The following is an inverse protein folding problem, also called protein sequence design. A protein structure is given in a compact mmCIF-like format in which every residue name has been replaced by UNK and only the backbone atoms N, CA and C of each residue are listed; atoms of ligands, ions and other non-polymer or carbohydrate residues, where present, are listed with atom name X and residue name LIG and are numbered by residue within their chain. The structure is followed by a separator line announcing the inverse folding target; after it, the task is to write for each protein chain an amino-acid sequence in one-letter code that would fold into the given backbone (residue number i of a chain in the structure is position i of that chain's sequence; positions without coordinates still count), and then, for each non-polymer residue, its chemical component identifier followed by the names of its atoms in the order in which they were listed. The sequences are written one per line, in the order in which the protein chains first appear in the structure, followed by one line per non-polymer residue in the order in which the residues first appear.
data_IF_566560593194
#
_entry.id   IF_566560593194
#
_cell.length_a   1.000
_cell.length_b   1.000
_cell.length_c   1.000
_cell.angle_alpha   90.00
_cell.angle_beta   90.00
_cell.angle_gamma   90.00
#
_symmetry.space_group_name_H-M   'P 1'
#
loop_
_entity.id
_entity.type
_entity.pdbx_description
1 polymer ?
#
# COMPACT_ATOMS: atom_id res chain seq x y z
N UNK A 1 36.76 18.39 12.61
CA UNK A 1 35.14 18.21 12.77
C UNK A 1 34.93 18.24 14.28
N UNK A 2 34.21 18.84 14.37
CA UNK A 2 34.35 18.84 16.05
C UNK A 2 33.36 17.30 16.61
N UNK A 3 34.44 16.82 17.43
CA UNK A 3 33.44 15.09 18.36
C UNK A 3 31.73 15.24 18.25
N UNK A 4 30.99 16.12 18.86
CA UNK A 4 30.08 16.14 18.66
C UNK A 4 28.81 16.30 16.98
N UNK A 5 29.71 16.72 16.60
CA UNK A 5 28.84 16.72 14.86
C UNK A 5 29.11 15.27 14.24
N UNK A 6 30.59 14.77 14.63
CA UNK A 6 30.99 13.14 14.15
C UNK A 6 29.76 12.16 14.66
N UNK A 7 29.42 12.78 16.23
CA UNK A 7 28.35 11.62 16.80
C UNK A 7 26.83 11.69 16.39
N UNK A 8 27.06 13.30 15.86
CA UNK A 8 25.33 13.40 15.21
C UNK A 8 24.99 12.33 13.84
N UNK A 9 26.29 12.59 13.06
CA UNK A 9 26.22 12.40 11.80
C UNK A 9 26.09 10.23 11.26
N UNK A 10 26.83 10.06 12.94
CA UNK A 10 26.92 8.08 12.88
C UNK A 10 25.41 8.15 13.69
N UNK A 11 24.86 8.88 14.39
CA UNK A 11 23.58 8.46 14.96
C UNK A 11 22.51 8.63 13.86
N UNK A 12 22.40 10.21 13.15
CA UNK A 12 21.55 9.81 11.40
C UNK A 12 21.63 8.75 10.37
N UNK A 13 23.23 8.63 10.37
CA UNK A 13 23.43 6.84 9.48
C UNK A 13 22.92 5.73 10.14
N UNK A 14 23.53 5.43 11.41
CA UNK A 14 22.58 4.46 12.34
C UNK A 14 20.70 4.09 12.12
N UNK A 15 19.97 5.80 12.20
CA UNK A 15 19.17 5.64 12.00
C UNK A 15 18.25 5.40 10.75
N UNK A 16 19.32 5.92 9.67
CA UNK A 16 18.42 5.87 8.15
C UNK A 16 18.89 4.19 8.02
N UNK A 17 19.76 3.77 8.43
CA UNK A 17 20.39 2.40 8.12
C UNK A 17 19.36 1.07 8.98
N UNK A 18 18.89 1.59 9.87
CA UNK A 18 17.93 1.09 10.69
C UNK A 18 16.43 1.22 9.77
N UNK A 19 16.00 2.38 9.51
CA UNK A 19 14.44 2.64 9.05
C UNK A 19 14.60 2.05 7.64
N UNK A 20 15.75 2.58 6.63
CA UNK A 20 15.55 2.03 5.68
C UNK A 20 14.78 0.64 4.89
N UNK A 21 14.87 -0.09 5.15
CA UNK A 21 14.31 -1.29 5.25
C UNK A 21 12.37 -1.08 5.05
N UNK A 22 11.72 -0.09 5.96
CA UNK A 22 10.67 0.01 6.12
C UNK A 22 10.32 1.33 5.26
N UNK A 23 10.98 2.39 5.35
CA UNK A 23 10.85 2.88 4.19
C UNK A 23 10.71 2.55 2.49
N UNK A 24 11.89 1.58 2.28
CA UNK A 24 11.74 0.86 1.05
C UNK A 24 10.72 0.36 0.69
N UNK A 25 9.82 -0.65 2.20
CA UNK A 25 8.47 -0.79 1.35
C UNK A 25 7.56 -0.16 1.25
N UNK A 26 7.42 0.95 2.06
CA UNK A 26 6.52 2.16 2.24
C UNK A 26 6.22 3.06 0.84
N UNK A 27 7.55 3.18 0.49
CA UNK A 27 7.65 3.93 -0.97
C UNK A 27 7.98 3.23 -1.91
N UNK A 28 7.86 1.70 -2.18
CA UNK A 28 7.02 0.53 -2.88
C UNK A 28 5.74 0.85 -3.26
N UNK A 29 5.27 0.86 -2.19
CA UNK A 29 3.56 1.07 -1.71
C UNK A 29 2.85 2.18 -2.61
N UNK A 30 3.62 3.31 -2.48
CA UNK A 30 3.13 4.68 -2.66
C UNK A 30 3.68 4.66 -3.91
N UNK A 31 4.49 4.52 -4.29
CA UNK A 31 5.05 4.32 -5.62
C UNK A 31 3.98 3.72 -6.65
N UNK A 32 3.81 2.14 -5.76
CA UNK A 32 3.11 1.33 -6.86
C UNK A 32 1.43 2.45 -6.88
N UNK A 33 0.93 2.73 -6.20
CA UNK A 33 -0.44 3.34 -5.88
C UNK A 33 -0.50 4.02 -6.75
N UNK A 34 0.92 5.26 -6.90
CA UNK A 34 0.84 6.81 -7.41
C UNK A 34 0.45 6.44 -9.08
N UNK A 35 1.60 5.24 -9.54
CA UNK A 35 1.73 4.95 -11.19
C UNK A 35 0.28 4.41 -11.29
N UNK A 36 -0.38 3.55 -10.45
CA UNK A 36 -1.44 2.87 -11.21
C UNK A 36 -2.48 3.88 -11.20
N UNK A 37 -2.85 5.38 -10.64
CA UNK A 37 -3.45 6.31 -10.44
C UNK A 37 -3.84 6.87 -11.61
N UNK A 38 -2.20 7.23 -11.85
CA UNK A 38 -1.97 7.90 -12.63
C UNK A 38 -2.15 7.22 -14.25
N UNK A 39 -1.87 5.93 -14.20
CA UNK A 39 -2.44 5.19 -15.52
C UNK A 39 -4.23 5.16 -15.23
N UNK A 40 -4.94 5.43 -14.29
CA UNK A 40 -6.41 5.19 -14.21
C UNK A 40 -6.92 6.79 -14.75
N UNK A 41 -6.15 8.04 -14.88
CA UNK A 41 -6.42 9.04 -15.19
C UNK A 41 -7.51 9.40 -16.30
N UNK A 42 -7.12 8.56 -17.70
CA UNK A 42 -8.34 8.78 -18.60
C UNK A 42 -9.11 8.47 -18.62
N UNK A 43 -9.19 7.29 -17.62
CA UNK A 43 -10.86 6.72 -17.48
C UNK A 43 -11.39 7.15 -16.80
N UNK A 44 -11.51 8.48 -15.91
CA UNK A 44 -12.42 9.05 -14.89
C UNK A 44 -13.35 9.96 -15.74
N UNK A 45 -14.43 9.55 -15.47
CA UNK A 45 -15.71 10.28 -15.74
C UNK A 45 -16.24 11.04 -14.88
N UNK A 46 -16.34 12.43 -14.62
CA UNK A 46 -16.24 13.10 -13.23
C UNK A 46 -16.56 14.32 -13.76
N UNK A 47 -18.11 14.76 -13.08
CA UNK A 47 -18.94 16.14 -14.17
C UNK A 47 -18.20 17.38 -13.68
N UNK A 48 -17.20 17.12 -12.52
CA UNK A 48 -16.45 18.89 -12.53
C UNK A 48 -15.11 18.30 -11.91
N UNK A 49 -14.19 19.79 -12.21
CA UNK A 49 -13.06 19.30 -11.73
C UNK A 49 -12.98 18.88 -9.89
N UNK A 50 -13.50 18.99 -8.94
CA UNK A 50 -13.32 18.79 -7.46
C UNK A 50 -13.81 17.57 -7.80
N UNK A 51 -14.79 16.68 -8.34
CA UNK A 51 -14.73 15.10 -8.45
C UNK A 51 -14.18 14.68 -9.03
N UNK A 52 -13.63 15.19 -10.14
CA UNK A 52 -12.48 14.39 -10.41
C UNK A 52 -11.17 13.84 -9.49
N UNK A 53 -10.63 15.28 -9.10
CA UNK A 53 -9.90 15.12 -8.14
C UNK A 53 -10.22 14.35 -6.98
N UNK A 54 -11.80 14.45 -6.17
CA UNK A 54 -11.99 13.12 -5.51
C UNK A 54 -11.86 11.72 -5.51
N UNK A 55 -11.98 11.63 -7.21
CA UNK A 55 -11.91 10.09 -7.87
C UNK A 55 -10.91 9.89 -7.78
N UNK A 56 -9.70 10.92 -8.17
CA UNK A 56 -8.35 10.26 -7.93
C UNK A 56 -8.21 10.00 -6.70
N UNK A 57 -8.33 10.63 -6.03
CA UNK A 57 -7.98 10.23 -3.96
C UNK A 57 -8.41 8.89 -3.66
N UNK A 58 -10.00 8.75 -4.26
CA UNK A 58 -10.50 7.49 -3.74
C UNK A 58 -9.76 6.20 -4.39
N UNK A 59 -9.23 6.59 -5.66
CA UNK A 59 -8.72 5.29 -6.27
C UNK A 59 -7.14 5.37 -5.60
N UNK A 60 -6.31 6.60 -5.29
CA UNK A 60 -5.39 6.31 -5.05
C UNK A 60 -5.08 5.02 -3.89
N UNK A 61 -6.05 5.85 -2.81
CA UNK A 61 -6.21 4.78 -1.79
C UNK A 61 -6.61 3.49 -1.69
N UNK A 62 -7.42 3.04 -3.10
CA UNK A 62 -7.69 1.85 -3.64
C UNK A 62 -6.94 1.01 -3.60
N UNK A 63 -5.43 1.65 -4.43
CA UNK A 63 -4.46 1.10 -4.37
C UNK A 63 -3.27 1.34 -3.55
N UNK A 64 -3.27 1.71 -2.76
CA UNK A 64 -2.67 2.12 -0.98
C UNK A 64 -3.12 0.57 -0.19
N UNK A 65 -4.38 0.31 -0.69
CA UNK A 65 -5.41 -0.34 0.60
C UNK A 65 -4.60 -2.23 -0.03
N UNK A 66 -4.95 -1.71 -1.68
CA UNK A 66 -4.74 -3.13 -2.37
C UNK A 66 -3.30 -3.40 -2.44
N UNK A 67 -2.27 -2.62 -2.54
CA UNK A 67 -0.62 -3.20 -2.22
C UNK A 67 -0.36 -3.53 -0.76
N UNK A 68 -1.06 -2.79 0.39
CA UNK A 68 -0.85 -2.90 1.15
C UNK A 68 -1.03 -4.55 1.97
N UNK A 69 -2.34 -4.93 1.38
CA UNK A 69 -2.86 -6.31 1.18
C UNK A 69 -1.90 -7.26 0.57
N UNK A 70 -1.47 -7.23 -0.34
CA UNK A 70 -0.13 -7.85 -0.86
C UNK A 70 1.00 -8.07 -0.05
N UNK A 71 1.39 -6.73 0.63
CA UNK A 71 2.51 -6.72 1.19
C UNK A 71 2.71 -7.48 2.60
N UNK A 72 1.36 -7.09 2.84
CA UNK A 72 0.85 -8.39 4.08
C UNK A 72 1.18 -9.62 4.08
N UNK A 73 0.08 -10.17 2.75
CA UNK A 73 0.35 -11.53 1.97
C UNK A 73 1.61 -11.96 1.79
N UNK A 74 2.71 -11.44 1.41
CA UNK A 74 3.71 -11.84 1.03
C UNK A 74 4.30 -11.74 3.24
N UNK A 75 4.42 -10.87 3.52
CA UNK A 75 4.45 -11.02 4.96
C UNK A 75 4.18 -12.35 5.89
N UNK A 76 2.87 -12.96 5.47
CA UNK A 76 3.06 -13.63 5.76
C UNK A 76 3.34 -15.45 5.55
N UNK A 77 3.78 -14.89 4.63
CA UNK A 77 4.66 -16.42 4.19
C UNK A 77 5.99 -16.15 4.73
N UNK A 78 6.72 -15.56 5.09
CA UNK A 78 8.24 -15.71 5.18
C UNK A 78 8.48 -14.73 7.31
N UNK A 79 7.21 -14.34 7.88
CA UNK A 79 7.70 -13.70 8.98
C UNK A 79 6.41 -14.33 10.20
N UNK A 80 7.17 -14.59 11.08
CA UNK A 80 6.40 -14.39 12.50
C UNK A 80 5.08 -14.01 12.60
N UNK A 81 4.09 -14.34 13.63
CA UNK A 81 2.83 -13.47 14.26
C UNK A 81 3.51 -11.80 14.36
N UNK A 82 3.95 -12.22 15.63
CA UNK A 82 4.66 -11.13 16.18
C UNK A 82 5.44 -9.97 15.17
N UNK A 83 6.51 -10.18 14.06
CA UNK A 83 6.57 -9.44 13.66
C UNK A 83 5.69 -8.43 12.34
N UNK A 84 4.83 -9.51 11.85
CA UNK A 84 3.64 -8.91 11.31
C UNK A 84 2.40 -8.19 11.82
N UNK A 85 2.21 -8.28 12.96
CA UNK A 85 2.11 -7.11 13.98
C UNK A 85 3.01 -6.16 14.02
N UNK A 86 4.43 -5.97 14.67
CA UNK A 86 4.93 -4.65 14.09
C UNK A 86 5.24 -3.93 13.12
N UNK A 87 5.20 -5.36 12.01
CA UNK A 87 5.42 -4.74 10.50
C UNK A 87 3.98 -3.17 10.68
N UNK A 88 2.59 -4.36 10.97
CA UNK A 88 1.71 -3.66 10.57
C UNK A 88 1.71 -2.22 11.17
N UNK A 89 1.64 -2.12 12.74
CA UNK A 89 1.91 -1.10 13.70
C UNK A 89 3.17 0.13 13.03
N UNK A 90 3.98 -0.13 12.53
CA UNK A 90 5.02 0.75 11.56
C UNK A 90 4.77 1.43 10.07
N UNK A 91 3.91 -0.14 8.80
CA UNK A 91 3.57 0.55 7.82
C UNK A 91 2.45 1.47 7.94
N UNK A 92 1.67 1.54 8.91
CA UNK A 92 -0.01 2.22 8.44
C UNK A 92 0.27 3.96 8.91
N UNK A 93 1.27 4.18 9.94
CA UNK A 93 1.41 5.91 10.05
C UNK A 93 2.64 6.22 9.09
N UNK A 94 3.64 5.46 8.40
CA UNK A 94 4.64 5.44 7.67
C UNK A 94 4.16 5.68 6.11
N UNK A 95 3.00 5.22 5.47
CA UNK A 95 2.04 5.07 4.01
C UNK A 95 1.44 6.26 4.58
N UNK A 96 0.24 6.62 5.69
CA UNK A 96 -0.18 7.77 6.15
C UNK A 96 0.39 9.14 5.80
N UNK A 97 1.94 9.49 6.38
CA UNK A 97 2.61 10.43 6.35
C UNK A 97 3.22 10.21 5.09
N UNK A 98 3.66 9.84 4.08
CA UNK A 98 4.18 9.49 2.85
C UNK A 98 3.39 10.03 1.66
N UNK A 99 1.89 9.43 2.19
CA UNK A 99 1.00 9.67 1.18
C UNK A 99 0.46 11.12 1.21
N UNK A 100 0.11 11.27 2.76
CA UNK A 100 -0.27 12.79 2.62
C UNK A 100 1.25 14.16 2.39
N UNK A 101 2.32 13.67 3.46
CA UNK A 101 3.43 14.64 2.65
C UNK A 101 4.31 14.36 1.46
N UNK A 102 3.89 13.61 0.40
CA UNK A 102 4.50 13.23 -0.64
C UNK A 102 3.32 13.74 -2.03
N UNK A 103 2.04 13.35 -1.61
CA UNK A 103 1.32 13.48 -2.81
C UNK A 103 0.20 14.48 -2.65
N UNK A 104 -0.42 15.02 -1.44
CA UNK A 104 -1.46 15.66 -0.95
C UNK A 104 -0.99 16.99 -0.49
N UNK A 105 0.60 17.12 -0.30
CA UNK A 105 1.07 18.14 0.67
C UNK A 105 0.24 19.84 -0.10
N UNK A 106 -0.11 19.93 -1.81
CA UNK A 106 -0.90 21.19 -2.21
C UNK A 106 -2.11 20.64 -1.99
N UNK A 107 -2.70 20.15 -1.11
CA UNK A 107 -4.44 19.94 -1.16
C UNK A 107 -5.32 20.60 0.37
N UNK A 108 -6.48 20.87 0.24
CA UNK A 108 -6.76 22.15 1.58
C UNK A 108 -6.73 20.69 2.20
N UNK A 109 -7.06 21.38 3.62
CA UNK A 109 -6.31 20.99 4.61
C UNK A 109 -7.55 19.57 5.58
N UNK A 110 -8.85 20.48 4.98
CA UNK A 110 -10.36 19.84 5.40
C UNK A 110 -10.10 18.38 4.87
N UNK A 111 -9.56 18.38 3.44
CA UNK A 111 -9.78 16.98 3.25
C UNK A 111 -8.86 16.39 3.09
N UNK A 112 -7.86 16.52 3.46
CA UNK A 112 -6.32 15.59 4.16
C UNK A 112 -6.97 15.24 5.70
N UNK A 113 -7.72 16.19 6.39
CA UNK A 113 -8.53 15.72 7.72
C UNK A 113 -8.78 14.48 7.77
N UNK A 114 -9.94 14.73 6.75
CA UNK A 114 -10.92 13.45 6.89
C UNK A 114 -10.57 12.08 6.17
N UNK A 115 -9.74 12.61 4.96
CA UNK A 115 -8.95 11.12 4.97
C UNK A 115 -8.19 10.53 6.02
N UNK A 116 -7.13 11.30 6.70
CA UNK A 116 -6.49 10.67 7.43
C UNK A 116 -7.63 10.49 8.95
N UNK A 117 -8.54 10.88 9.14
CA UNK A 117 -9.34 9.93 10.12
C UNK A 117 -10.06 8.74 9.91
N UNK A 118 -10.23 8.65 7.89
CA UNK A 118 -10.87 7.34 7.56
C UNK A 118 -9.93 6.32 7.27
N UNK A 119 -8.54 6.63 7.05
CA UNK A 119 -7.74 6.04 6.20
C UNK A 119 -7.93 4.18 7.67
N UNK A 120 -7.49 4.50 8.21
CA UNK A 120 -7.41 3.00 8.88
C UNK A 120 -8.62 2.60 8.95
N UNK A 121 -10.09 2.91 8.75
CA UNK A 121 -11.46 2.25 8.83
C UNK A 121 -11.37 1.61 7.28
N UNK A 122 -11.13 2.82 6.69
CA UNK A 122 -11.33 1.98 5.00
C UNK A 122 -10.18 1.04 4.77
N UNK A 123 -9.20 1.39 5.58
CA UNK A 123 -7.37 0.26 5.28
C UNK A 123 -8.14 -1.02 5.54
N UNK A 124 -8.49 -1.06 7.23
CA UNK A 124 -9.13 -2.41 7.62
C UNK A 124 -10.30 -3.01 6.65
N UNK A 125 -11.47 -2.30 6.11
CA UNK A 125 -12.21 -2.39 5.34
C UNK A 125 -11.81 -3.56 4.16
N UNK A 126 -10.82 -2.75 3.61
CA UNK A 126 -10.00 -3.40 2.08
C UNK A 126 -9.41 -4.83 2.30
N UNK A 127 -8.88 -4.45 3.98
CA UNK A 127 -8.33 -5.88 4.32
C UNK A 127 -9.35 -7.10 4.51
N UNK A 128 -10.19 -6.64 5.13
CA UNK A 128 -11.68 -7.84 5.20
C UNK A 128 -12.06 -8.12 3.33
N UNK A 129 -12.21 -7.11 3.31
CA UNK A 129 -12.83 -7.36 1.38
C UNK A 129 -11.91 -8.45 0.57
N UNK A 130 -10.53 -7.70 0.37
CA UNK A 130 -9.52 -8.77 -0.10
C UNK A 130 -9.22 -10.09 0.31
N UNK A 131 -9.35 -10.40 1.75
CA UNK A 131 -9.67 -11.36 2.54
C UNK A 131 -10.22 -12.28 2.60
N UNK A 132 -11.43 -11.96 1.84
CA UNK A 132 -12.55 -12.82 1.81
C UNK A 132 -12.40 -13.38 0.28
N UNK A 133 -12.12 -12.70 -0.68
CA UNK A 133 -12.26 -12.82 -2.14
C UNK A 133 -11.08 -13.92 -2.43
N UNK A 134 -10.55 -14.53 -1.48
CA UNK A 134 -9.59 -15.70 -1.60
C UNK A 134 -9.94 -16.96 -1.17
N UNK A 135 -11.29 -16.78 -0.11
CA UNK A 135 -12.06 -18.05 0.06
C UNK A 135 -12.83 -18.84 -0.71
N UNK A 136 -13.01 -18.20 -2.04
CA UNK A 136 -13.55 -18.40 -3.26
C UNK A 136 -13.18 -19.41 -4.07
N UNK A 137 -13.35 -20.96 -4.16
CA UNK A 137 -13.05 -21.76 -5.16
C UNK A 137 -13.40 -21.91 -6.47
N UNK A 138 -12.74 -20.82 -7.28
CA UNK A 138 -12.76 -19.98 -8.51
C UNK A 138 -11.74 -20.29 -9.32
N UNK A 139 -10.99 -21.72 -9.19
CA UNK A 139 -10.59 -21.69 -10.18
C UNK A 139 -10.67 -22.67 -11.16
N UNK A 140 -10.23 -21.79 -12.32
CA UNK A 140 -10.58 -22.18 -13.78
C UNK A 140 -10.08 -23.82 -14.21
N UNK A 141 -10.19 -24.04 -15.41
CA UNK A 141 -10.04 -25.85 -15.27
C UNK A 141 -8.60 -25.32 -15.82
N UNK A 142 -7.46 -26.71 -15.09
CA UNK A 142 -6.17 -26.30 -15.57
C UNK A 142 -5.28 -25.26 -14.75
N UNK A 143 -6.23 -24.12 -13.87
CA UNK A 143 -5.45 -22.91 -13.36
C UNK A 143 -5.04 -23.36 -11.56
N UNK A 144 -3.82 -23.39 -11.66
CA UNK A 144 -3.62 -23.63 -10.04
C UNK A 144 -4.17 -22.97 -9.07
N UNK A 145 -4.95 -23.25 -7.88
CA UNK A 145 -5.45 -22.29 -7.14
C UNK A 145 -5.15 -20.94 -5.95
N UNK A 146 -3.57 -20.95 -6.17
CA UNK A 146 -3.01 -19.90 -6.18
C UNK A 146 -2.92 -18.45 -7.35
N UNK A 147 -3.19 -19.00 -8.19
CA UNK A 147 -3.42 -18.17 -9.92
C UNK A 147 -4.54 -17.74 -9.63
N UNK A 148 -5.70 -18.53 -9.38
CA UNK A 148 -7.35 -18.29 -9.59
C UNK A 148 -6.95 -17.29 -8.16
N UNK A 149 -6.86 -17.38 -6.89
CA UNK A 149 -6.97 -16.03 -6.20
C UNK A 149 -5.75 -14.98 -6.22
N UNK A 150 -5.20 -15.02 -6.77
CA UNK A 150 -4.44 -13.57 -7.45
C UNK A 150 -4.95 -13.06 -8.60
N UNK A 151 -6.01 -14.03 -9.58
CA UNK A 151 -6.35 -13.44 -10.62
C UNK A 151 -7.85 -12.52 -9.97
N UNK A 152 -8.36 -13.20 -9.07
CA UNK A 152 -9.27 -13.01 -8.40
C UNK A 152 -9.43 -11.59 -7.80
N UNK A 153 -8.26 -11.35 -6.67
CA UNK A 153 -8.02 -10.07 -6.26
C UNK A 153 -7.85 -8.94 -7.14
N UNK A 154 -7.29 -9.18 -7.94
CA UNK A 154 -6.70 -8.12 -9.23
C UNK A 154 -7.33 -7.45 -9.91
N UNK A 155 -8.76 -8.58 -10.48
CA UNK A 155 -10.46 -8.32 -10.79
C UNK A 155 -11.11 -7.30 -10.13
N UNK A 156 -11.21 -8.07 -8.52
CA UNK A 156 -12.35 -7.04 -7.46
C UNK A 156 -11.63 -5.53 -7.36
N UNK A 157 -10.25 -5.77 -7.46
CA UNK A 157 -9.57 -4.50 -7.16
C UNK A 157 -10.02 -3.50 -8.95
N UNK A 158 -9.63 -4.08 -10.26
CA UNK A 158 -10.04 -3.49 -11.17
C UNK A 158 -11.63 -3.18 -10.94
N UNK A 159 -12.85 -3.89 -10.47
CA UNK A 159 -14.16 -3.23 -10.23
C UNK A 159 -14.28 -2.23 -9.45
N UNK A 160 -13.66 -2.49 -8.17
CA UNK A 160 -13.59 -1.06 -7.49
C UNK A 160 -13.06 0.10 -8.12
N UNK A 161 -12.14 -0.06 -9.00
CA UNK A 161 -11.65 1.25 -9.67
C UNK A 161 -13.03 1.77 -10.23
N UNK A 162 -13.35 0.59 -11.70
CA UNK A 162 -14.82 1.10 -12.47
C UNK A 162 -15.61 1.61 -11.65
N UNK A 163 -15.92 1.33 -10.58
CA UNK A 163 -16.97 1.98 -9.87
C UNK A 163 -16.51 3.27 -9.39
N UNK A 164 -15.16 3.56 -8.83
CA UNK A 164 -14.75 4.56 -8.36
C UNK A 164 -14.67 5.65 -10.03
N UNK A 165 -14.19 4.93 -10.89
CA UNK A 165 -13.97 5.78 -11.85
C UNK A 165 -14.89 6.59 -12.67
N UNK A 166 -16.14 5.46 -13.10
CA UNK A 166 -17.48 5.50 -14.22
C UNK A 166 -18.33 5.00 -13.50
N UNK A 167 -17.86 4.95 -12.28
CA UNK A 167 -19.65 4.20 -11.70
C UNK A 167 -20.16 3.28 -12.18
N UNK A 168 -19.59 2.12 -12.75
CA UNK A 168 -19.69 0.82 -13.16
C UNK A 168 -18.60 -0.26 -13.12
N UNK A 169 -19.16 -0.86 -11.85
CA UNK A 169 -17.89 -2.04 -11.56
C UNK A 169 -17.93 -3.03 -12.38
N UNK A 170 -18.59 -3.07 -13.44
CA UNK A 170 -18.44 -4.13 -15.10
C UNK A 170 -18.24 -3.54 -16.10
N UNK A 171 -17.53 -2.28 -16.25
CA UNK A 171 -17.05 -1.43 -17.40
C UNK A 171 -15.55 -2.42 -17.13
N UNK A 172 -15.11 -2.96 -18.36
CA UNK A 172 -14.07 -4.16 -18.54
C UNK A 172 -13.05 -3.23 -19.81
N UNK A 173 -13.85 -1.67 -20.02
CA UNK A 173 -12.62 -0.92 -20.24
C UNK A 173 -11.49 0.15 -19.73
N UNK A 174 -12.35 -0.17 -18.45
CA UNK A 174 -11.36 0.31 -17.34
C UNK A 174 -11.04 -0.92 -16.47
N UNK A 175 -11.83 -2.04 -16.42
CA UNK A 175 -11.47 -3.31 -14.97
C UNK A 175 -9.79 -3.81 -15.84
N UNK A 176 -9.81 -4.12 -17.39
CA UNK A 176 -8.70 -4.68 -17.53
C UNK A 176 -7.28 -3.79 -17.74
N UNK A 177 -7.24 -2.66 -18.43
CA UNK A 177 -6.08 -1.79 -18.08
C UNK A 177 -5.51 -1.59 -17.11
N UNK A 178 -6.14 -1.13 -15.86
CA UNK A 178 -6.00 -1.36 -14.49
C UNK A 178 -5.56 -2.33 -14.06
N UNK A 179 -6.28 -3.51 -14.24
CA UNK A 179 -5.79 -4.91 -13.73
C UNK A 179 -4.05 -5.09 -14.19
N UNK A 180 -4.17 -4.63 -15.62
CA UNK A 180 -2.71 -4.85 -16.16
C UNK A 180 -1.75 -3.94 -15.86
N UNK A 181 -2.02 -2.67 -15.27
CA UNK A 181 -1.17 -1.76 -14.77
C UNK A 181 -1.02 -2.13 -12.87
N UNK A 182 -1.91 -2.77 -12.30
CA UNK A 182 -1.25 -3.18 -10.96
C UNK A 182 -0.74 -4.19 -10.86
N UNK A 183 -0.80 -5.42 -11.94
CA UNK A 183 0.06 -6.59 -11.87
C UNK A 183 1.49 -5.85 -12.58
N UNK A 184 1.39 -5.27 -13.22
CA UNK A 184 2.84 -4.65 -13.38
C UNK A 184 3.61 -4.08 -12.24
N UNK A 185 3.29 -2.96 -11.55
CA UNK A 185 3.19 -2.55 -10.15
C UNK A 185 3.97 -3.58 -9.38
N UNK A 186 2.79 -4.83 -9.09
CA UNK A 186 2.98 -5.38 -8.19
C UNK A 186 4.47 -6.14 -8.32
N UNK A 187 4.57 -6.64 -9.39
CA UNK A 187 5.93 -7.47 -10.07
C UNK A 187 7.60 -6.19 -9.83
N UNK A 188 7.41 -5.02 -10.03
CA UNK A 188 8.02 -3.74 -10.32
C UNK A 188 8.30 -3.79 -8.14
N UNK A 189 7.50 -3.40 -7.68
CA UNK A 189 7.79 -3.65 -5.92
C UNK A 189 8.49 -4.74 -5.56
N UNK A 190 8.38 -5.81 -6.22
CA UNK A 190 9.64 -6.95 -6.10
C UNK A 190 9.24 -7.01 -4.53
N UNK A 191 8.56 -7.62 -3.91
CA UNK A 191 7.70 -7.57 -2.63
C UNK A 191 8.75 -8.85 -2.05
N UNK A 192 9.24 -9.63 -2.53
CA UNK A 192 9.96 -10.82 -2.19
C UNK A 192 11.56 -9.84 -1.61
N UNK A 193 11.86 -9.34 -2.36
CA UNK A 193 13.14 -8.79 -1.75
C UNK A 193 12.90 -8.29 -0.62
N UNK A 194 11.93 -7.30 -0.48
CA UNK A 194 11.64 -6.57 -0.07
C UNK A 194 11.48 -7.33 1.39
N UNK A 195 10.91 -8.24 1.73
CA UNK A 195 10.35 -8.94 2.96
C UNK A 195 11.47 -9.90 3.50
N UNK A 196 12.39 -10.74 2.09
CA UNK A 196 13.76 -11.01 3.10
C UNK A 196 14.72 -10.30 3.44
N UNK A 197 14.71 -8.68 2.84
CA UNK A 197 15.29 -7.72 3.77
C UNK A 197 15.18 -7.57 5.49
N UNK A 198 13.86 -7.32 5.29
CA UNK A 198 13.26 -7.41 6.69
C UNK A 198 13.19 -9.03 7.75
N UNK A 199 13.41 -9.83 6.84
CA UNK A 199 13.41 -11.22 7.55
C UNK A 199 15.03 -11.40 7.79
N UNK A 200 15.50 -11.13 7.52
CA UNK A 200 17.37 -10.96 7.85
C UNK A 200 17.30 -10.40 8.75
N UNK A 201 16.66 -9.37 9.45
CA UNK A 201 17.28 -8.11 10.29
C UNK A 201 16.87 -8.60 11.67
N UNK A 202 16.58 -9.96 11.94
CA UNK A 202 16.36 -11.01 13.51
C UNK A 202 15.04 -10.39 13.64
N UNK A 203 14.65 -11.07 14.66
CA UNK A 203 13.40 -11.06 15.36
C UNK A 203 13.05 -9.84 15.68
N UNK A 204 14.12 -9.82 16.92
CA UNK A 204 13.44 -8.05 17.57
C UNK A 204 13.69 -6.77 17.17
N UNK A 205 14.66 -7.04 16.25
CA UNK A 205 14.92 -5.34 15.53
C UNK A 205 13.59 -4.42 14.92
N UNK A 206 12.14 -5.46 14.32
CA UNK A 206 11.36 -4.81 14.06
C UNK A 206 10.20 -4.57 15.57
N UNK A 207 10.29 -5.04 16.05
CA UNK A 207 9.66 -5.08 17.67
C UNK A 207 10.40 -3.84 18.57
N UNK A 208 11.55 -3.90 18.53
CA UNK A 208 11.92 -2.45 19.29
C UNK A 208 11.57 -1.74 18.46
N UNK A 209 11.94 -1.09 16.86
CA UNK A 209 11.25 -0.15 16.46
C UNK A 209 10.36 0.15 16.25
N UNK A 210 8.81 -0.45 16.39
CA UNK A 210 7.78 -0.67 16.56
C UNK A 210 7.31 0.13 17.82
N UNK A 211 8.23 -0.18 19.28
CA UNK A 211 7.96 0.09 20.22
C UNK A 211 8.60 1.66 20.74
N UNK A 212 9.66 1.89 19.56
CA UNK A 212 10.29 3.16 19.44
C UNK A 212 9.56 4.51 18.98
N UNK A 213 8.53 4.00 17.85
CA UNK A 213 7.89 4.93 17.36
C UNK A 213 6.52 5.34 17.97
N UNK A 214 6.33 4.30 18.89
CA UNK A 214 5.05 4.34 19.69
C UNK A 214 5.18 5.34 20.50
N UNK A 215 6.45 5.56 21.29
CA UNK A 215 6.83 6.78 22.13
C UNK A 215 6.95 7.97 21.94
N UNK A 216 6.86 8.18 20.78
CA UNK A 216 7.05 9.82 19.94
C UNK A 216 5.68 10.23 19.33
N UNK A 217 4.75 9.31 19.42
CA UNK A 217 3.16 9.38 18.74
C UNK A 217 2.37 9.69 20.01
#
# INVERSE_FOLDING_TARGET
MNHWKKQLVEIEEQLQAETKPLGDISLAVVRAATNCRDATKPFIKAPTEDKRIECEILIFYEFIYFFLHMTMRQAFAVLTESQIQALQACLGPLISSTAIDSYFAHWPQDLKGKITGEFYEKLNRAEVEYSTVTQSDTARQGEGLFAAKLRALFMTLGSNIASLAVNDEKDLTVIVPVTQAAITQWKDMRLNSLMANIANRGSDWLQRLAETLAKDS
#
